data_IF_231939013895
#
_entry.id   IF_231939013895
#
_cell.length_a   1.000
_cell.length_b   1.000
_cell.length_c   1.000
_cell.angle_alpha   90.00
_cell.angle_beta   90.00
_cell.angle_gamma   90.00
#
_symmetry.space_group_name_H-M   'P 1'
#
loop_
_entity.id
_entity.type
_entity.pdbx_description
1 polymer ?
#
# COMPACT_ATOMS: atom_id res chain seq x y z
N UNK A 1 19.73 3.15 -2.33
CA UNK A 1 19.40 1.94 -1.43
C UNK A 1 17.57 1.75 -1.96
N UNK A 2 17.79 0.65 -2.40
CA UNK A 2 16.62 -0.13 -2.78
C UNK A 2 15.75 -0.18 -1.77
N UNK A 3 14.28 0.22 -1.52
CA UNK A 3 13.17 -0.28 -0.58
C UNK A 3 12.96 -1.46 -0.43
N UNK A 4 13.84 -2.24 0.48
CA UNK A 4 13.06 -3.96 0.72
C UNK A 4 11.56 -4.07 1.20
N UNK A 5 10.95 -4.42 0.08
CA UNK A 5 9.38 -4.04 0.59
C UNK A 5 9.48 -5.61 1.71
N UNK A 6 8.19 -5.82 2.30
CA UNK A 6 7.29 -5.95 3.22
C UNK A 6 8.29 -5.75 4.32
N UNK A 7 8.74 -4.30 4.79
CA UNK A 7 9.95 -3.85 5.80
C UNK A 7 8.62 -3.00 6.82
N UNK A 8 8.93 -3.19 7.98
CA UNK A 8 8.11 -2.78 9.33
C UNK A 8 8.94 -1.30 9.20
N UNK A 9 8.00 -0.01 9.30
CA UNK A 9 8.43 0.95 8.75
C UNK A 9 7.83 1.96 9.95
N UNK A 10 8.34 2.90 10.41
CA UNK A 10 7.59 3.69 11.48
C UNK A 10 6.77 5.08 10.80
N UNK A 11 6.10 5.64 11.17
CA UNK A 11 5.60 6.44 10.47
C UNK A 11 6.68 7.88 10.34
N UNK A 12 7.62 8.25 10.54
CA UNK A 12 8.77 9.20 10.68
C UNK A 12 9.58 9.00 9.72
N UNK A 13 10.08 7.51 9.74
CA UNK A 13 11.04 6.66 8.28
C UNK A 13 10.33 6.88 7.14
N UNK A 14 9.10 6.71 7.23
CA UNK A 14 8.22 6.68 6.14
C UNK A 14 8.01 8.02 5.37
N UNK A 15 7.82 9.08 6.55
CA UNK A 15 7.84 10.58 6.17
C UNK A 15 8.92 11.12 5.88
N UNK A 16 10.62 10.43 6.43
CA UNK A 16 11.37 10.96 6.11
C UNK A 16 11.87 10.22 4.59
N UNK A 17 11.32 8.86 4.24
CA UNK A 17 11.43 8.27 2.61
C UNK A 17 11.03 8.76 1.59
N UNK A 18 9.49 9.61 2.13
CA UNK A 18 8.84 10.37 0.74
C UNK A 18 8.74 11.75 0.84
N UNK A 19 9.87 12.25 1.78
CA UNK A 19 10.17 13.83 1.85
C UNK A 19 8.68 14.75 2.45
N UNK A 20 8.56 14.48 2.33
CA UNK A 20 7.07 14.95 3.14
C UNK A 20 6.22 14.39 4.85
N UNK A 21 5.37 15.28 5.12
CA UNK A 21 4.57 14.88 6.12
C UNK A 21 3.13 13.92 5.38
N UNK A 22 3.58 12.64 5.56
CA UNK A 22 1.51 12.03 4.67
C UNK A 22 0.98 12.55 6.09
N UNK A 23 0.00 13.55 5.73
CA UNK A 23 -1.32 13.52 6.80
C UNK A 23 -2.39 12.97 6.09
N UNK A 24 -2.69 13.16 4.86
CA UNK A 24 -3.85 12.27 4.26
C UNK A 24 -2.90 10.95 3.54
N UNK A 25 -3.93 10.23 3.62
CA UNK A 25 -3.85 8.87 3.09
C UNK A 25 -3.53 8.10 1.66
N UNK A 26 -3.89 9.43 1.12
CA UNK A 26 -3.39 9.20 -0.23
C UNK A 26 -2.42 11.02 -0.54
N UNK A 27 -1.48 10.01 -1.49
CA UNK A 27 -0.83 11.42 -2.29
C UNK A 27 -0.20 11.77 -3.42
N UNK A 28 -0.96 11.81 -4.66
CA UNK A 28 -0.66 11.65 -5.67
C UNK A 28 0.91 13.01 -6.52
N UNK A 29 1.16 11.99 -7.44
CA UNK A 29 2.66 12.83 -7.59
C UNK A 29 3.58 13.33 -7.21
N UNK A 30 4.18 12.73 -5.59
CA UNK A 30 4.54 13.07 -4.60
C UNK A 30 5.87 13.09 -5.76
N UNK A 31 6.99 14.28 -5.43
CA UNK A 31 8.30 14.62 -6.19
C UNK A 31 8.10 14.34 -7.51
N UNK A 32 6.50 14.28 -8.45
CA UNK A 32 6.96 14.19 -9.52
C UNK A 32 7.13 12.81 -10.46
N UNK A 33 7.45 11.26 -9.40
CA UNK A 33 7.79 10.88 -10.36
C UNK A 33 6.75 9.49 -9.44
N UNK A 34 6.09 9.19 -8.18
CA UNK A 34 5.18 8.56 -8.08
C UNK A 34 3.72 8.96 -7.18
N UNK A 35 3.26 8.42 -6.75
CA UNK A 35 2.36 8.44 -5.64
C UNK A 35 2.27 7.23 -4.80
N UNK A 36 1.61 8.23 -3.47
CA UNK A 36 1.21 7.13 -2.49
C UNK A 36 0.08 6.91 -1.46
N UNK A 37 0.32 5.80 -1.19
CA UNK A 37 -1.29 5.32 -0.59
C UNK A 37 -0.92 4.77 0.88
N UNK A 38 -1.80 5.30 2.22
CA UNK A 38 -1.58 4.70 3.35
C UNK A 38 -2.95 4.06 3.70
N UNK A 39 -2.89 2.74 3.67
CA UNK A 39 -4.32 1.81 4.00
C UNK A 39 -3.95 1.31 4.87
N UNK A 40 -5.01 0.30 5.33
CA UNK A 40 -5.93 -0.33 6.51
C UNK A 40 -6.34 -1.18 6.28
N UNK A 41 -6.64 -2.77 6.65
CA UNK A 41 -7.59 -3.18 6.41
C UNK A 41 -7.92 -3.78 7.98
N UNK A 42 -7.79 -2.68 8.80
CA UNK A 42 -8.33 -3.16 10.34
C UNK A 42 -9.64 -3.14 10.36
N UNK A 43 -10.72 -3.53 11.42
CA UNK A 43 -11.78 -3.60 11.87
C UNK A 43 -12.57 -2.33 12.05
N UNK A 44 -11.47 -1.40 12.06
CA UNK A 44 -12.19 -0.07 12.36
C UNK A 44 -11.12 0.81 11.26
N UNK A 45 -10.88 0.74 10.56
CA UNK A 45 -10.49 1.44 9.21
C UNK A 45 -11.76 2.30 9.21
N UNK A 46 -11.50 3.47 8.95
CA UNK A 46 -12.65 4.74 8.43
C UNK A 46 -13.14 4.18 7.05
N UNK A 47 -11.90 3.32 5.70
CA UNK A 47 -12.14 3.02 4.76
C UNK A 47 -12.36 1.61 4.45
N UNK A 48 -13.38 1.34 3.42
CA UNK A 48 -13.46 0.16 3.18
C UNK A 48 -12.41 -0.38 1.85
N UNK A 49 -11.35 -0.20 2.19
CA UNK A 49 -10.14 -1.15 1.51
C UNK A 49 -10.20 -2.78 1.63
N UNK A 50 -10.14 -3.19 0.50
CA UNK A 50 -9.67 -4.72 0.48
C UNK A 50 -8.94 -5.22 -0.70
N UNK A 51 -8.35 -6.43 -0.77
CA UNK A 51 -7.68 -7.14 -1.28
C UNK A 51 -8.12 -8.61 -2.04
N UNK A 52 -8.54 -8.46 -3.41
CA UNK A 52 -9.02 -9.68 -4.07
C UNK A 52 -7.45 -10.39 -5.09
N UNK A 53 -7.86 -11.58 -5.90
CA UNK A 53 -6.97 -12.06 -6.48
C UNK A 53 -6.22 -12.75 -5.63
N UNK A 54 -6.53 -13.26 -4.89
CA UNK A 54 -5.53 -14.06 -3.99
C UNK A 54 -4.25 -13.18 -3.13
N UNK A 55 -4.38 -11.37 -3.34
CA UNK A 55 -3.50 -10.92 -2.31
C UNK A 55 -2.96 -9.77 -3.67
N UNK A 56 -2.88 -9.80 -4.95
CA UNK A 56 -2.64 -9.30 -5.92
C UNK A 56 -3.10 -8.09 -5.67
N UNK A 57 -4.47 -7.78 -5.85
CA UNK A 57 -5.40 -6.31 -6.37
C UNK A 57 -5.36 -5.92 -5.11
N UNK A 58 -5.19 -4.64 -4.99
CA UNK A 58 -5.57 -4.09 -4.04
C UNK A 58 -7.02 -3.09 -4.84
N UNK A 59 -7.90 -3.08 -4.11
CA UNK A 59 -8.82 -2.02 -3.80
C UNK A 59 -9.09 -1.15 -3.11
N UNK A 60 -8.66 0.18 -3.43
CA UNK A 60 -8.43 1.46 -2.43
C UNK A 60 -9.63 2.25 -2.33
N UNK A 61 -10.49 2.60 -1.21
CA UNK A 61 -11.50 3.33 -1.24
C UNK A 61 -10.52 4.79 -1.34
N UNK A 62 -10.99 5.85 -2.19
CA UNK A 62 -10.90 7.54 -1.86
C UNK A 62 -11.24 8.05 -0.98
N UNK A 63 -10.73 9.44 -0.73
CA UNK A 63 -10.81 10.06 0.32
C UNK A 63 -12.13 10.76 0.67
N UNK A 64 -12.44 11.06 1.83
CA UNK A 64 -13.67 11.94 2.69
C UNK A 64 -13.65 13.23 1.98
N UNK A 65 -14.14 14.44 2.02
CA UNK A 65 -14.06 15.68 2.15
C UNK A 65 -13.17 15.90 3.97
N UNK A 66 -12.82 16.95 4.23
CA UNK A 66 -12.28 16.75 5.50
C UNK A 66 -13.41 17.40 6.50
N UNK A 67 -13.48 16.80 7.55
CA UNK A 67 -13.96 17.28 8.92
C UNK A 67 -14.02 19.05 8.87
N UNK A 68 -15.22 19.47 8.88
CA UNK A 68 -15.28 21.07 8.83
C UNK A 68 -16.89 21.43 9.76
N UNK A 69 -16.78 22.39 9.58
CA UNK A 69 -18.16 22.89 10.61
C UNK A 69 -19.83 22.69 9.65
N UNK A 70 -19.41 22.88 8.42
CA UNK A 70 -20.08 22.99 7.00
C UNK A 70 -20.40 21.58 6.93
N UNK A 71 -19.21 20.45 7.33
CA UNK A 71 -19.08 18.81 6.78
C UNK A 71 -18.89 18.40 8.59
N UNK A 72 -19.51 18.20 9.56
CA UNK A 72 -19.85 17.57 10.90
C UNK A 72 -19.68 16.18 10.80
N UNK A 73 -20.03 15.73 9.74
CA UNK A 73 -20.20 14.03 9.27
C UNK A 73 -19.49 14.04 7.46
N UNK A 74 -18.43 13.98 7.03
CA UNK A 74 -17.81 13.48 5.74
C UNK A 74 -18.21 12.19 5.60
N UNK A 75 -18.75 11.41 6.41
CA UNK A 75 -19.34 9.75 5.76
C UNK A 75 -20.79 10.04 5.21
N UNK A 76 -21.04 10.96 5.33
CA UNK A 76 -22.47 11.28 4.66
C UNK A 76 -22.68 12.06 3.25
N UNK A 77 -21.42 12.43 3.16
CA UNK A 77 -21.47 13.76 1.75
C UNK A 77 -20.44 12.70 0.41
N UNK A 78 -20.59 12.95 -0.65
CA UNK A 78 -20.09 12.25 -1.82
C UNK A 78 -18.59 12.17 -1.83
N UNK A 79 -17.79 11.80 -2.31
CA UNK A 79 -16.87 11.73 -2.31
C UNK A 79 -16.10 13.38 -3.43
N UNK A 80 -15.85 14.28 -3.16
CA UNK A 80 -15.54 15.07 -4.86
C UNK A 80 -14.50 14.95 -5.44
N UNK A 81 -14.32 14.90 -6.87
CA UNK A 81 -13.39 14.53 -7.55
C UNK A 81 -12.69 16.05 -7.92
N UNK A 82 -13.40 17.34 -7.66
CA UNK A 82 -13.19 18.68 -7.60
C UNK A 82 -13.37 19.66 -6.56
N UNK A 83 -12.42 20.00 -6.06
CA UNK A 83 -12.57 21.40 -4.99
C UNK A 83 -13.75 22.34 -6.01
N UNK A 84 -14.68 23.34 -4.67
CA UNK A 84 -15.24 24.11 -5.44
C UNK A 84 -14.75 25.29 -6.38
N UNK A 85 -13.70 25.31 -6.00
CA UNK A 85 -12.30 26.38 -7.02
C UNK A 85 -12.46 25.50 -8.26
N UNK A 86 -12.35 24.29 -8.52
CA UNK A 86 -12.37 23.70 -9.76
C UNK A 86 -11.47 22.83 -10.01
N UNK A 87 -10.44 22.99 -9.25
CA UNK A 87 -8.92 22.07 -9.14
C UNK A 87 -9.73 20.45 -8.55
N UNK A 88 -8.47 19.67 -9.14
CA UNK A 88 -8.90 18.49 -8.56
C UNK A 88 -8.26 18.15 -7.33
N UNK A 89 -9.48 17.56 -6.78
CA UNK A 89 -9.03 16.71 -5.23
C UNK A 89 -7.83 16.07 -5.60
N UNK A 90 -7.43 14.88 -4.42
CA UNK A 90 -6.69 13.79 -4.38
C UNK A 90 -7.43 12.60 -5.36
N UNK A 91 -8.68 12.20 -4.91
CA UNK A 91 -9.32 11.63 -5.76
C UNK A 91 -9.35 11.87 -6.92
N UNK A 92 -9.49 12.95 -7.18
CA UNK A 92 -9.86 13.63 -8.95
C UNK A 92 -8.81 13.25 -9.67
N UNK A 93 -7.05 13.59 -9.41
CA UNK A 93 -6.06 13.67 -9.72
C UNK A 93 -5.98 11.53 -10.20
N UNK A 94 -5.78 11.22 -8.61
CA UNK A 94 -6.30 9.41 -9.29
C UNK A 94 -6.87 8.98 -10.07
N UNK A 95 -8.56 9.17 -9.99
CA UNK A 95 -9.51 8.86 -10.81
C UNK A 95 -8.82 9.33 -11.96
N UNK A 96 -8.74 10.61 -12.63
CA UNK A 96 -8.09 10.92 -13.66
C UNK A 96 -6.68 10.17 -14.35
N UNK A 97 -6.12 10.05 -13.52
CA UNK A 97 -4.75 8.85 -13.55
C UNK A 97 -5.23 7.53 -13.98
N UNK A 98 -6.09 7.04 -13.13
CA UNK A 98 -6.47 5.53 -13.72
C UNK A 98 -6.92 5.60 -14.42
N UNK A 99 -8.34 6.95 -15.43
CA UNK A 99 -8.98 6.40 -16.16
C UNK A 99 -8.28 6.74 -17.52
N UNK A 100 -7.07 7.90 -17.45
CA UNK A 100 -5.93 7.57 -18.56
C UNK A 100 -5.44 6.48 -18.87
N UNK A 101 -5.14 5.35 -18.27
CA UNK A 101 -4.45 4.28 -17.83
C UNK A 101 -5.04 3.23 -18.67
N UNK A 102 -6.50 2.78 -18.01
CA UNK A 102 -7.54 2.48 -18.32
C UNK A 102 -8.09 2.39 -19.95
N UNK A 103 -7.60 3.83 -20.31
CA UNK A 103 -7.98 4.07 -22.09
C UNK A 103 -6.72 4.00 -22.92
N UNK A 104 -5.60 3.15 -22.25
CA UNK A 104 -4.12 3.27 -22.77
C UNK A 104 -3.90 5.27 -23.18
N UNK A 105 -3.82 6.20 -22.63
CA UNK A 105 -3.85 7.35 -22.87
C UNK A 105 -2.40 7.94 -21.99
N UNK A 106 -1.95 7.09 -21.33
CA UNK A 106 -0.90 7.22 -20.30
C UNK A 106 -0.36 5.58 -19.98
N UNK A 107 1.07 5.67 -19.14
CA UNK A 107 1.48 4.57 -18.37
C UNK A 107 0.60 4.93 -16.88
N UNK A 108 0.82 3.27 -16.79
CA UNK A 108 -0.08 3.53 -15.28
C UNK A 108 0.75 4.23 -13.82
N UNK A 109 0.33 4.99 -12.85
CA UNK A 109 0.99 5.59 -12.13
C UNK A 109 1.04 4.94 -11.07
N UNK A 110 2.72 4.48 -10.88
CA UNK A 110 3.19 4.13 -9.60
C UNK A 110 2.71 4.25 -8.71
N UNK A 111 2.21 3.58 -7.67
CA UNK A 111 1.64 3.80 -6.13
C UNK A 111 2.50 3.04 -4.89
N UNK A 112 3.58 4.03 -3.96
CA UNK A 112 3.81 3.52 -2.97
C UNK A 112 2.89 2.99 -2.07
N UNK A 113 2.55 1.75 -1.54
CA UNK A 113 1.34 1.33 -0.69
C UNK A 113 2.23 1.12 0.54
N UNK A 114 1.69 1.29 1.93
CA UNK A 114 2.36 1.39 2.79
C UNK A 114 0.82 0.86 3.83
N UNK A 115 0.91 -0.26 4.68
CA UNK A 115 -0.26 -0.72 5.39
C UNK A 115 -0.18 -0.23 6.75
N UNK A 116 -1.03 0.26 7.30
CA UNK A 116 -1.01 0.17 9.45
C UNK A 116 -1.52 -1.23 9.60
N UNK A 117 -0.85 -1.74 10.03
CA UNK A 117 -0.66 -3.17 10.63
C UNK A 117 -1.42 -2.79 11.91
N UNK A 118 -0.79 -1.91 12.72
CA UNK A 118 -1.40 -1.76 13.92
C UNK A 118 -0.96 0.21 14.77
N UNK A 119 -1.02 0.34 15.67
CA UNK A 119 -0.71 1.90 15.92
C UNK A 119 0.78 1.55 15.95
N UNK A 120 1.03 2.52 15.20
CA UNK A 120 2.39 2.77 15.58
C UNK A 120 3.22 1.96 14.95
N UNK A 121 2.81 1.28 14.09
CA UNK A 121 3.28 -0.11 13.13
C UNK A 121 2.75 0.32 11.66
N UNK A 122 3.43 0.50 10.88
CA UNK A 122 3.64 0.53 9.31
C UNK A 122 4.09 -1.09 8.48
N UNK A 123 3.45 -1.59 7.89
CA UNK A 123 4.58 -1.83 6.55
C UNK A 123 4.13 -1.57 5.42
N UNK A 124 5.77 -1.56 4.61
CA UNK A 124 6.07 -1.07 3.04
C UNK A 124 4.94 -2.47 1.84
N UNK A 125 4.15 -2.45 1.58
CA UNK A 125 3.86 -3.48 0.53
C UNK A 125 4.20 -3.21 -0.60
N UNK A 126 5.23 -2.61 -0.85
CA UNK A 126 5.86 -2.62 -2.32
C UNK A 126 5.36 -0.90 -2.90
N UNK A 127 5.59 -1.65 -4.57
CA UNK A 127 4.86 -0.77 -5.24
C UNK A 127 3.59 -1.28 -6.24
N UNK A 128 2.68 -0.38 -6.77
CA UNK A 128 1.77 -0.84 -7.27
C UNK A 128 1.52 0.23 -8.61
N UNK A 129 0.79 -0.72 -9.52
CA UNK A 129 0.32 -0.08 -10.82
C UNK A 129 -1.14 0.20 -10.32
N UNK A 130 -1.93 1.60 -10.43
CA UNK A 130 -3.10 2.07 -11.05
C UNK A 130 -3.72 2.09 -12.15
N UNK A 131 -4.63 0.61 -12.21
CA UNK A 131 -4.88 0.31 -13.39
C UNK A 131 -6.15 1.22 -13.90
N UNK A 132 -7.24 1.34 -12.86
CA UNK A 132 -8.66 1.40 -13.29
C UNK A 132 -9.05 2.30 -11.91
N UNK A 133 -10.24 2.86 -12.25
CA UNK A 133 -10.58 3.55 -11.08
C UNK A 133 -12.66 3.89 -11.24
N UNK A 134 -13.53 3.97 -10.24
CA UNK A 134 -14.99 4.06 -10.50
C UNK A 134 -15.68 4.53 -9.42
N UNK A 135 -16.90 5.51 -9.73
CA UNK A 135 -17.37 6.12 -8.25
C UNK A 135 -18.49 4.81 -8.57
N UNK A 136 -19.11 4.52 -7.20
CA UNK A 136 -19.56 3.12 -6.01
C UNK A 136 -20.75 4.49 -5.55
N UNK A 137 -22.23 3.91 -5.56
CA UNK A 137 -22.79 4.10 -3.90
C UNK A 137 -22.27 3.30 -2.58
N UNK A 138 -22.00 3.93 -1.72
CA UNK A 138 -22.45 3.23 -0.69
C UNK A 138 -23.89 3.48 0.27
N UNK A 139 -23.17 3.22 1.23
CA UNK A 139 -25.41 3.31 2.14
C UNK A 139 -25.47 5.09 2.11
N UNK A 140 -25.00 5.58 2.21
CA UNK A 140 -25.02 7.51 2.12
C UNK A 140 -24.82 8.07 1.28
N UNK A 141 -23.62 7.62 0.44
CA UNK A 141 -23.19 8.92 -0.43
C UNK A 141 -22.51 7.85 -1.71
N UNK A 142 -21.58 8.66 -2.22
CA UNK A 142 -21.00 7.91 -3.57
C UNK A 142 -19.37 8.23 -2.82
N UNK A 143 -18.72 6.74 -3.11
CA UNK A 143 -17.18 6.90 -3.09
C UNK A 143 -16.34 6.45 -4.11
N UNK A 144 -14.97 7.03 -4.19
CA UNK A 144 -13.91 6.98 -5.29
C UNK A 144 -13.91 5.45 -5.08
N UNK A 145 -13.58 4.19 -5.97
CA UNK A 145 -12.39 3.63 -5.91
C UNK A 145 -11.61 3.06 -6.81
N UNK A 146 -10.42 2.45 -6.58
CA UNK A 146 -8.91 2.76 -7.62
C UNK A 146 -8.59 0.80 -7.12
N UNK A 147 -8.36 0.56 -8.43
CA UNK A 147 -7.84 -0.95 -8.36
C UNK A 147 -6.24 -0.84 -8.88
N UNK A 148 -5.30 -1.36 -8.08
CA UNK A 148 -4.28 -1.07 -8.10
C UNK A 148 -3.65 -2.39 -8.09
N UNK A 149 -2.77 -3.04 -8.89
CA UNK A 149 -1.40 -4.05 -9.02
C UNK A 149 -0.29 -4.01 -8.62
N UNK A 150 -0.31 -4.81 -7.53
CA UNK A 150 0.77 -5.30 -6.96
C UNK A 150 1.92 -5.86 -8.05
N UNK A 151 3.23 -4.62 -8.17
CA UNK A 151 4.08 -5.38 -9.16
C UNK A 151 5.55 -5.65 -8.80
N UNK A 152 6.60 -6.49 -9.27
CA UNK A 152 8.31 -6.34 -8.94
C UNK A 152 8.93 -5.63 -10.01
N UNK A 153 10.00 -4.86 -9.50
CA UNK A 153 10.73 -4.44 -9.89
C UNK A 153 10.72 -2.58 -10.23
N UNK A 154 9.42 -2.37 -10.16
CA UNK A 154 8.90 -0.82 -10.13
C UNK A 154 9.21 -0.43 -8.97
N UNK A 155 9.98 -0.43 -8.31
CA UNK A 155 10.55 0.47 -7.40
C UNK A 155 12.09 1.53 -7.41
N UNK A 156 12.22 2.01 -8.95
CA UNK A 156 13.16 2.86 -9.17
C UNK A 156 12.27 3.65 -10.35
N UNK A 157 12.24 4.86 -9.72
CA UNK A 157 11.30 5.78 -10.04
C UNK A 157 12.05 6.67 -11.26
N UNK A 158 13.59 6.47 -11.32
CA UNK A 158 14.36 6.89 -12.02
C UNK A 158 14.47 6.18 -13.95
N UNK A 159 13.13 4.59 -13.47
CA UNK A 159 13.15 4.36 -14.80
C UNK A 159 11.52 4.29 -15.49
N UNK A 160 12.11 4.16 -16.58
CA UNK A 160 10.60 3.76 -17.17
C UNK A 160 9.48 2.93 -16.64
N UNK A 161 8.78 3.11 -16.78
CA UNK A 161 7.14 1.96 -15.99
C UNK A 161 7.41 0.99 -17.38
N UNK A 162 7.96 -0.35 -16.53
CA UNK A 162 7.31 -1.62 -16.89
C UNK A 162 6.15 -2.15 -17.11
N UNK A 163 5.72 -2.14 -18.17
CA UNK A 163 4.00 -2.59 -18.60
C UNK A 163 3.86 -3.64 -18.47
N UNK A 164 4.94 -5.22 -18.44
CA UNK A 164 5.18 -6.05 -18.48
C UNK A 164 5.42 -6.54 -17.15
N UNK A 165 5.59 -5.72 -16.34
CA UNK A 165 5.92 -5.76 -14.56
C UNK A 165 5.11 -6.68 -14.06
N UNK A 166 6.08 -7.84 -13.88
CA UNK A 166 5.55 -9.56 -13.07
C UNK A 166 4.75 -8.87 -11.40
N UNK A 167 3.39 -9.76 -11.86
CA UNK A 167 2.54 -9.58 -11.19
C UNK A 167 2.54 -10.04 -10.05
N UNK A 168 2.99 -9.42 -8.46
CA UNK A 168 3.12 -10.58 -6.81
C UNK A 168 1.66 -10.00 -5.97
N UNK A 169 1.84 -11.44 -5.06
CA UNK A 169 0.93 -11.32 -4.42
C UNK A 169 1.88 -10.88 -2.84
N UNK A 170 1.14 -9.69 -2.23
CA UNK A 170 1.43 -9.45 -0.76
C UNK A 170 0.97 -9.84 -0.04
N UNK A 171 1.66 -10.18 0.98
CA UNK A 171 1.19 -10.87 2.83
C UNK A 171 -0.10 -10.00 3.32
N UNK A 172 -0.55 -11.05 3.42
CA UNK A 172 -2.29 -10.41 3.85
C UNK A 172 -2.31 -10.10 5.36
N UNK A 173 -2.98 -9.17 5.67
CA UNK A 173 -2.77 -8.44 6.71
C UNK A 173 -2.75 -9.78 7.90
N UNK A 174 -3.74 -10.45 8.04
CA UNK A 174 -4.22 -11.33 8.86
C UNK A 174 -3.00 -12.56 9.61
N UNK A 175 -2.06 -12.96 8.21
CA UNK A 175 -0.94 -13.80 8.69
C UNK A 175 0.18 -12.48 8.96
N UNK A 176 0.31 -11.02 8.78
CA UNK A 176 1.49 -9.96 9.40
C UNK A 176 0.92 -9.69 10.68
N UNK A 177 -0.52 -9.90 11.17
CA UNK A 177 -1.07 -9.81 12.51
C UNK A 177 -0.48 -11.29 13.53
N UNK A 178 -0.53 -11.97 12.73
CA UNK A 178 0.02 -13.15 13.05
C UNK A 178 1.13 -13.69 13.47
N UNK A 179 2.02 -13.22 12.81
CA UNK A 179 3.30 -13.30 12.25
C UNK A 179 4.09 -12.38 13.52
N UNK A 180 3.49 -11.24 13.86
CA UNK A 180 4.09 -10.33 14.53
C UNK A 180 3.65 -10.33 16.06
N UNK A 181 2.66 -11.48 16.77
CA UNK A 181 1.92 -11.82 17.92
C UNK A 181 3.25 -13.00 18.63
N UNK A 182 3.51 -14.08 17.01
CA UNK A 182 3.85 -15.24 17.25
C UNK A 182 5.57 -14.92 17.81
N UNK A 183 6.29 -13.88 16.68
CA UNK A 183 7.44 -13.31 16.72
C UNK A 183 7.89 -12.58 18.01
N UNK A 184 6.89 -12.11 18.36
CA UNK A 184 6.65 -10.71 19.25
C UNK A 184 7.60 -9.43 19.08
N UNK A 185 7.56 -9.21 17.94
CA UNK A 185 7.98 -7.73 16.85
C UNK A 185 9.02 -7.88 17.40
N UNK A 186 9.87 -9.15 16.85
CA UNK A 186 11.57 -9.69 17.03
C UNK A 186 11.90 -10.41 15.76
N UNK A 187 13.09 -10.52 15.39
CA UNK A 187 13.82 -11.28 14.58
C UNK A 187 13.64 -12.51 15.24
N UNK A 188 13.24 -14.13 14.52
CA UNK A 188 12.89 -15.02 14.68
C UNK A 188 14.64 -15.69 14.91
N UNK A 189 15.63 -14.84 14.58
CA UNK A 189 17.18 -15.64 14.67
C UNK A 189 17.74 -15.25 15.83
N UNK A 190 17.74 -13.91 16.26
CA UNK A 190 18.47 -12.73 17.02
C UNK A 190 17.80 -12.01 17.97
N UNK A 191 16.01 -11.78 18.16
CA UNK A 191 15.71 -10.89 18.63
C UNK A 191 15.64 -9.54 18.69
N UNK A 192 16.39 -9.20 17.59
CA UNK A 192 16.59 -7.84 17.18
C UNK A 192 15.13 -6.98 16.81
N UNK A 193 14.94 -6.30 17.46
CA UNK A 193 13.55 -5.01 17.47
C UNK A 193 13.53 -4.10 16.81
N UNK A 194 14.73 -3.97 15.50
CA UNK A 194 14.92 -2.86 14.78
C UNK A 194 15.13 -3.58 13.60
N UNK A 195 14.89 -2.81 12.44
CA UNK A 195 14.68 -3.21 10.93
C UNK A 195 13.73 -4.46 10.37
N UNK A 196 12.56 -4.56 11.13
CA UNK A 196 12.08 -5.95 10.77
C UNK A 196 11.61 -5.96 9.89
N UNK A 197 11.67 -6.89 8.67
CA UNK A 197 10.39 -7.35 7.85
C UNK A 197 10.16 -8.95 7.90
N UNK A 198 9.04 -9.21 7.11
CA UNK A 198 8.23 -9.98 6.79
C UNK A 198 8.92 -10.64 6.06
N UNK A 199 9.41 -12.11 6.00
CA UNK A 199 10.05 -13.09 4.88
C UNK A 199 9.39 -13.69 5.09
N UNK A 200 9.33 -14.89 3.78
CA UNK A 200 9.09 -16.19 3.26
C UNK A 200 10.14 -16.76 3.60
N UNK A 201 9.64 -18.24 4.63
CA UNK A 201 10.77 -19.19 4.63
C UNK A 201 10.80 -19.91 3.48
N UNK A 202 10.45 -20.88 2.70
CA UNK A 202 10.07 -20.90 1.59
C UNK A 202 9.69 -19.39 0.60
N UNK A 203 10.82 -19.40 -0.24
CA UNK A 203 10.22 -18.18 -1.24
C UNK A 203 9.28 -18.28 -1.93
N UNK A 204 8.50 -17.47 -2.57
CA UNK A 204 7.41 -17.69 -3.34
C UNK A 204 7.44 -18.42 -5.19
N UNK A 205 9.07 -18.10 -5.42
CA UNK A 205 9.10 -18.50 -6.76
C UNK A 205 9.64 -19.81 -6.25
N UNK A 206 9.74 -20.52 -5.42
CA UNK A 206 9.52 -21.94 -5.32
C UNK A 206 8.37 -22.67 -4.27
N UNK A 207 7.59 -22.09 -5.05
CA UNK A 207 5.81 -22.36 -4.34
C UNK A 207 5.71 -22.25 -2.58
N UNK A 208 6.36 -21.36 -1.93
CA UNK A 208 6.24 -20.78 -0.55
C UNK A 208 4.38 -19.77 -0.75
N UNK A 209 3.86 -20.06 0.44
CA UNK A 209 2.42 -19.34 0.35
C UNK A 209 2.72 -18.43 1.30
N UNK A 210 2.10 -17.23 0.82
CA UNK A 210 1.86 -15.98 1.65
C UNK A 210 0.03 -16.15 2.80
N UNK A 211 -0.31 -17.36 2.33
CA UNK A 211 -1.49 -17.36 3.35
C UNK A 211 -1.49 -17.70 4.57
N UNK A 212 -0.23 -18.12 5.12
CA UNK A 212 -0.18 -18.90 6.24
C UNK A 212 0.93 -18.59 7.43
N UNK A 213 0.83 -18.05 8.49
CA UNK A 213 2.19 -17.63 9.18
C UNK A 213 3.09 -18.29 9.37
N UNK A 214 3.12 -19.95 9.13
CA UNK A 214 3.65 -20.74 9.45
C UNK A 214 4.87 -20.54 7.91
N UNK A 215 4.06 -20.03 7.01
CA UNK A 215 5.55 -19.29 6.05
C UNK A 215 6.32 -18.47 5.98
N UNK A 216 5.75 -17.54 7.09
CA UNK A 216 6.30 -16.03 7.21
C UNK A 216 6.70 -16.10 8.30
N UNK A 217 7.56 -15.22 8.79
CA UNK A 217 8.49 -14.82 9.61
C UNK A 217 8.74 -13.49 9.47
N UNK A 218 9.36 -13.13 10.61
CA UNK A 218 10.40 -11.63 11.32
C UNK A 218 11.26 -12.24 10.86
N UNK A 219 12.35 -11.06 10.16
CA UNK A 219 13.88 -10.82 10.11
C UNK A 219 14.05 -9.94 10.33
N UNK A 220 15.32 -9.36 10.77
CA UNK A 220 16.26 -8.16 10.68
C UNK A 220 16.67 -7.97 9.50
N UNK A 221 16.83 -6.71 8.91
CA UNK A 221 17.53 -6.41 7.68
C UNK A 221 18.97 -7.18 7.57
N UNK A 222 19.77 -7.35 8.56
CA UNK A 222 20.85 -8.50 8.38
C UNK A 222 20.52 -9.79 8.04
N UNK A 223 19.54 -10.21 8.50
CA UNK A 223 19.08 -11.95 8.82
C UNK A 223 18.68 -11.97 7.46
N UNK A 224 17.83 -10.91 6.85
CA UNK A 224 16.95 -10.91 5.48
C UNK A 224 18.01 -10.99 4.68
N UNK A 225 19.31 -9.76 4.50
CA UNK A 225 19.82 -10.11 3.36
C UNK A 225 20.98 -11.06 3.14
N UNK A 226 20.99 -11.85 4.27
CA UNK A 226 21.88 -13.33 4.39
C UNK A 226 21.01 -14.14 4.40
N UNK A 227 20.17 -14.20 4.07
CA UNK A 227 19.32 -15.26 3.77
C UNK A 227 18.73 -15.65 1.94
N UNK A 228 18.72 -14.42 1.34
CA UNK A 228 18.54 -14.03 0.22
C UNK A 228 16.99 -14.82 -0.42
N UNK A 229 17.25 -15.69 -1.53
CA UNK A 229 16.12 -16.31 -1.83
C UNK A 229 16.61 -17.83 -1.67
N UNK A 230 17.28 -17.87 -0.68
CA UNK A 230 17.99 -19.54 -0.71
C UNK A 230 17.21 -19.91 0.81
N UNK A 231 16.57 -20.94 0.66
CA UNK A 231 16.21 -21.86 1.88
C UNK A 231 16.99 -22.31 2.53
N UNK A 232 16.90 -22.07 3.81
CA UNK A 232 17.65 -22.37 5.20
C UNK A 232 16.84 -23.13 5.69
#
# INVERSE_FOLDING_TARGET
MDAVRDNIISYNEMCRREGISLQQGMNYGLGGSHSVILMSLRPNAPYRDYLEDSGITLVYEGHDIPKSTLFPNPKIVDQPLKYPSGGLTQNGKFHAAAQATKFGQRHPERVRVYEKIRPGIWSYNGVFHLLDSWIEPDDFRTVCKFKLIAVEGEDDFEQPVQLDAQRRRIIPTHVKLEVWKRDGGKCSLCSATDELHFDHILPFAKGGTSLTATNVQLLCARHNLAKKDRIE
#
